data_IF_990560892954
#
_entry.id   IF_990560892954
#
_cell.length_a   1.000
_cell.length_b   1.000
_cell.length_c   1.000
_cell.angle_alpha   90.00
_cell.angle_beta   90.00
_cell.angle_gamma   90.00
#
_symmetry.space_group_name_H-M   'P 1'
#
loop_
_entity.id
_entity.type
_entity.pdbx_description
1 polymer ?
#
# COMPACT_ATOMS: atom_id res chain seq x y z
N UNK A 1 -11.29 -22.65 -10.40
CA UNK A 1 -10.56 -21.91 -8.83
C UNK A 1 -9.55 -21.53 -8.86
N UNK A 2 -9.41 -20.38 -8.25
CA UNK A 2 -8.11 -19.86 -8.03
C UNK A 2 -7.21 -20.60 -7.85
N UNK A 3 -5.87 -20.22 -7.89
CA UNK A 3 -4.83 -21.34 -7.35
C UNK A 3 -4.73 -20.25 -6.11
N UNK A 4 -4.43 -20.79 -5.12
CA UNK A 4 -4.01 -20.36 -3.43
C UNK A 4 -2.67 -19.92 -3.41
N UNK A 5 -2.67 -18.57 -4.23
CA UNK A 5 -1.24 -17.74 -3.82
C UNK A 5 -0.87 -17.82 -2.61
N UNK A 6 -1.40 -18.05 -1.54
CA UNK A 6 -1.04 -18.24 -0.27
C UNK A 6 0.65 -17.84 -0.05
N UNK A 7 0.98 -18.53 -0.66
CA UNK A 7 2.72 -18.88 -0.61
C UNK A 7 3.73 -18.32 -1.34
N UNK A 8 3.08 -17.63 -2.56
CA UNK A 8 3.66 -16.74 -3.54
C UNK A 8 3.77 -15.24 -3.14
N UNK A 9 4.69 -14.27 -4.01
CA UNK A 9 5.16 -12.99 -4.46
C UNK A 9 3.87 -12.69 -5.37
N UNK A 10 3.25 -12.03 -4.76
CA UNK A 10 1.76 -11.42 -5.53
C UNK A 10 2.65 -9.97 -6.14
N UNK A 11 2.49 -10.00 -7.66
CA UNK A 11 2.47 -8.31 -8.51
C UNK A 11 1.16 -7.92 -8.74
N UNK A 12 1.06 -6.60 -8.19
CA UNK A 12 0.14 -5.93 -8.03
C UNK A 12 0.21 -4.07 -8.13
N UNK A 13 -0.71 -3.55 -8.42
CA UNK A 13 -0.73 -2.12 -8.51
C UNK A 13 -0.70 -1.38 -7.19
N UNK A 14 -0.13 -0.57 -6.56
CA UNK A 14 -0.37 0.43 -5.62
C UNK A 14 0.21 1.93 -5.81
N UNK A 15 -0.07 2.79 -5.00
CA UNK A 15 -0.10 4.30 -4.78
C UNK A 15 1.18 4.33 -4.13
N UNK A 16 2.10 4.94 -4.72
CA UNK A 16 3.49 4.97 -3.74
C UNK A 16 3.83 6.81 -3.88
N UNK A 17 4.32 6.74 -2.59
CA UNK A 17 4.99 8.52 -2.59
C UNK A 17 6.02 8.26 -2.40
N UNK A 18 7.09 9.06 -3.20
CA UNK A 18 8.24 8.71 -3.37
C UNK A 18 9.11 10.01 -2.73
N UNK A 19 8.67 10.71 -2.13
CA UNK A 19 8.80 12.05 -1.06
C UNK A 19 8.26 13.32 -1.10
N UNK A 20 8.54 14.41 -0.26
CA UNK A 20 7.23 15.04 0.09
C UNK A 20 7.66 16.19 -1.31
N UNK A 21 6.46 16.42 -1.89
CA UNK A 21 6.48 17.42 -3.33
C UNK A 21 6.82 16.08 -4.58
N UNK A 22 6.85 15.39 -4.47
CA UNK A 22 6.71 14.38 -5.42
C UNK A 22 5.17 14.01 -5.48
N UNK A 23 4.43 13.90 -6.94
CA UNK A 23 3.34 13.39 -7.27
C UNK A 23 3.15 11.83 -6.60
N UNK A 24 1.96 10.90 -6.15
CA UNK A 24 1.79 9.81 -6.21
C UNK A 24 1.20 8.89 -7.66
N UNK A 25 2.38 8.01 -7.54
CA UNK A 25 2.72 7.25 -8.79
C UNK A 25 2.04 5.71 -8.62
N UNK A 26 1.43 5.57 -9.66
CA UNK A 26 0.63 4.04 -9.20
C UNK A 26 1.49 3.18 -10.26
N UNK A 27 2.20 2.16 -9.45
CA UNK A 27 3.15 1.17 -10.05
C UNK A 27 3.03 -0.01 -10.14
N UNK A 28 3.76 -0.62 -10.20
CA UNK A 28 3.90 -2.24 -9.82
C UNK A 28 4.55 -2.66 -8.81
N UNK A 29 4.06 -3.38 -7.86
CA UNK A 29 4.65 -3.57 -6.58
C UNK A 29 4.96 -5.29 -6.20
N UNK A 30 6.04 -5.88 -5.91
CA UNK A 30 5.79 -7.22 -4.64
C UNK A 30 4.98 -7.66 -3.61
N UNK A 31 4.63 -8.00 -3.48
CA UNK A 31 3.85 -8.35 -2.01
C UNK A 31 4.34 -9.44 -1.92
N UNK A 32 5.25 -9.86 -0.47
CA UNK A 32 5.71 -11.25 0.09
C UNK A 32 4.55 -11.95 0.79
N UNK A 33 4.63 -13.50 0.58
CA UNK A 33 3.73 -14.15 1.52
C UNK A 33 3.41 -13.67 2.82
N UNK A 34 2.26 -13.77 3.54
CA UNK A 34 2.45 -13.43 4.93
C UNK A 34 3.22 -14.32 5.55
N UNK A 35 4.12 -14.21 6.76
CA UNK A 35 4.77 -14.83 7.64
C UNK A 35 3.84 -15.69 9.18
N UNK A 36 4.27 -15.40 9.86
CA UNK A 36 3.36 -16.54 11.22
C UNK A 36 2.35 -15.34 11.94
N UNK A 37 1.56 -15.44 12.13
CA UNK A 37 0.50 -13.98 12.72
C UNK A 37 0.65 -12.80 11.25
N UNK A 38 0.50 -13.04 10.32
CA UNK A 38 0.50 -12.16 9.26
C UNK A 38 -0.77 -12.69 8.64
N UNK A 39 -1.65 -11.09 8.09
CA UNK A 39 -2.48 -11.38 7.19
C UNK A 39 -2.24 -10.57 5.57
N UNK A 40 -2.72 -10.98 4.40
CA UNK A 40 -2.29 -10.46 3.17
C UNK A 40 -4.15 -10.78 2.87
N UNK A 41 -4.26 -9.37 2.87
CA UNK A 41 -5.86 -8.80 2.09
C UNK A 41 -5.41 -8.62 0.89
N UNK A 42 -6.62 -9.03 0.39
CA UNK A 42 -7.29 -8.37 -0.86
C UNK A 42 -7.73 -6.77 -1.35
N UNK A 43 -7.55 -5.28 -1.37
CA UNK A 43 -7.92 -4.73 -1.16
C UNK A 43 -9.01 -4.42 -2.09
N UNK A 44 -10.44 -4.17 -1.80
CA UNK A 44 -11.88 -3.96 -2.82
C UNK A 44 -12.03 -2.53 -3.22
N UNK A 45 -11.67 -1.85 -2.09
CA UNK A 45 -12.05 -0.50 -1.88
C UNK A 45 -11.18 0.36 -1.12
N UNK A 46 -10.87 1.43 -1.16
CA UNK A 46 -10.49 2.30 0.00
C UNK A 46 -10.86 4.02 -0.11
N UNK A 47 -10.86 4.69 0.84
CA UNK A 47 -10.95 6.15 0.57
C UNK A 47 -9.74 6.73 0.90
N UNK A 48 -9.86 8.57 0.36
CA UNK A 48 -8.73 9.30 1.33
C UNK A 48 -9.22 10.26 2.37
N UNK A 49 -8.12 10.13 3.11
CA UNK A 49 -8.59 10.77 3.99
C UNK A 49 -7.48 11.59 4.08
N UNK A 50 -7.68 13.20 5.22
CA UNK A 50 -7.00 14.14 5.28
C UNK A 50 -5.57 13.68 6.04
N UNK A 51 -5.46 12.57 6.23
CA UNK A 51 -4.33 12.32 6.82
C UNK A 51 -3.26 11.53 5.97
N UNK A 52 -3.89 11.19 5.00
CA UNK A 52 -3.07 10.79 3.79
C UNK A 52 -2.30 11.25 3.01
N UNK A 53 -3.07 12.86 2.92
CA UNK A 53 -2.40 14.22 2.23
C UNK A 53 -0.85 14.87 3.06
N UNK A 54 -1.54 14.62 4.24
CA UNK A 54 -0.72 15.31 5.38
C UNK A 54 0.68 14.35 5.17
N UNK A 55 0.68 12.95 5.17
CA UNK A 55 1.71 11.83 5.16
C UNK A 55 2.66 12.01 3.62
N UNK A 56 1.87 12.39 2.68
CA UNK A 56 2.68 12.93 1.47
C UNK A 56 3.60 13.95 1.88
N UNK A 57 2.86 15.10 2.86
CA UNK A 57 4.22 16.44 3.34
C UNK A 57 4.75 15.79 4.31
N UNK A 58 5.44 14.83 4.67
CA UNK A 58 5.96 14.34 5.61
C UNK A 58 5.62 14.14 6.97
N UNK A 59 4.32 14.47 7.24
CA UNK A 59 3.63 14.61 8.99
C UNK A 59 3.66 13.04 9.25
N UNK A 60 3.47 12.33 10.66
CA UNK A 60 4.34 13.37 11.48
C UNK A 60 5.58 12.95 11.42
N UNK A 61 5.78 11.86 10.49
CA UNK A 61 7.55 11.79 9.80
C UNK A 61 7.79 11.74 8.87
N UNK A 62 8.50 12.28 8.04
CA UNK A 62 9.07 11.88 6.05
C UNK A 62 9.97 10.49 6.21
N UNK A 63 8.68 9.44 6.40
CA UNK A 63 9.42 8.09 6.37
C UNK A 63 8.79 7.41 4.32
N UNK A 64 9.67 7.62 3.42
CA UNK A 64 9.76 7.64 2.20
C UNK A 64 10.81 6.36 1.37
N UNK A 65 9.76 5.69 0.74
CA UNK A 65 8.63 5.38 -0.35
C UNK A 65 7.62 5.56 0.94
N UNK A 66 6.51 5.41 0.69
CA UNK A 66 5.31 4.95 1.11
C UNK A 66 3.92 4.67 0.30
N UNK A 67 3.57 3.87 0.57
CA UNK A 67 2.28 3.12 0.22
C UNK A 67 1.18 3.58 1.33
N UNK A 68 0.16 5.03 1.00
CA UNK A 68 -0.67 5.45 2.15
C UNK A 68 -1.81 4.83 2.04
N UNK A 69 -2.39 5.22 2.87
CA UNK A 69 -4.05 4.84 3.00
C UNK A 69 -4.45 3.75 4.39
N UNK A 70 -5.13 4.29 5.13
CA UNK A 70 -5.89 3.84 6.28
C UNK A 70 -7.40 3.16 6.34
N UNK A 71 -7.78 4.15 5.22
CA UNK A 71 -9.30 3.29 4.84
C UNK A 71 -9.70 2.39 3.67
N UNK A 72 -10.23 1.28 3.87
CA UNK A 72 -10.39 0.91 2.95
C UNK A 72 -11.19 -0.90 3.70
N UNK A 73 -11.75 -1.42 2.84
CA UNK A 73 -12.29 -3.30 2.90
C UNK A 73 -11.51 -3.85 2.10
N UNK A 74 -11.19 -5.35 2.17
CA UNK A 74 -10.87 -6.37 1.32
C UNK A 74 -11.13 -7.48 2.08
#
# INVERSE_FOLDING_TARGET
>A
MSKSSSSQVITCKAAICWGIGEPLKVEEIQVEPPKSFEIRVKMLLASLCHTDILCTKGFPAPLFPRVLGHEGVG
#
